data_IF_237808440328
#
_entry.id   IF_237808440328
#
_cell.length_a   1.000
_cell.length_b   1.000
_cell.length_c   1.000
_cell.angle_alpha   90.00
_cell.angle_beta   90.00
_cell.angle_gamma   90.00
#
_symmetry.space_group_name_H-M   'P 1'
#
loop_
_entity.id
_entity.type
_entity.pdbx_description
1 polymer ?
#
# COMPACT_ATOMS: atom_id res chain seq x y z
N UNK A 1 -9.03 17.31 -5.17
CA UNK A 1 -8.50 18.46 -6.40
C UNK A 1 -6.93 19.11 -5.12
N UNK A 2 -6.03 19.07 -5.43
CA UNK A 2 -4.96 20.00 -5.60
C UNK A 2 -3.52 19.76 -6.16
N UNK A 3 -3.92 20.30 -6.89
CA UNK A 3 -2.05 20.49 -8.30
C UNK A 3 -1.77 21.80 -8.16
N UNK A 4 -1.43 22.35 -7.35
CA UNK A 4 -0.58 23.66 -7.48
C UNK A 4 0.43 23.14 -7.81
N UNK A 5 0.39 23.46 -9.66
CA UNK A 5 1.24 23.45 -9.96
C UNK A 5 2.27 24.72 -9.63
N UNK A 6 3.46 24.01 -8.85
CA UNK A 6 4.32 24.79 -8.33
C UNK A 6 5.40 25.06 -9.85
N UNK A 7 5.77 26.30 -10.56
CA UNK A 7 6.53 26.55 -11.44
C UNK A 7 8.04 26.72 -11.10
N UNK A 8 8.31 25.98 -9.55
CA UNK A 8 9.87 25.61 -9.18
C UNK A 8 10.59 24.77 -9.77
N UNK A 9 11.94 25.22 -10.51
CA UNK A 9 12.69 23.80 -10.87
C UNK A 9 13.14 22.87 -9.82
N UNK A 10 12.93 21.77 -10.62
CA UNK A 10 13.04 20.36 -10.21
C UNK A 10 14.43 20.08 -9.94
N UNK A 11 14.88 19.83 -8.50
CA UNK A 11 15.98 20.13 -7.46
C UNK A 11 16.74 18.53 -7.97
N UNK A 12 15.53 17.58 -7.78
CA UNK A 12 16.15 16.08 -8.14
C UNK A 12 15.00 15.53 -8.35
N UNK A 13 15.21 14.26 -8.96
CA UNK A 13 14.04 13.18 -9.69
C UNK A 13 14.73 11.76 -8.60
N UNK A 14 13.82 11.20 -8.37
CA UNK A 14 14.65 9.37 -7.90
C UNK A 14 12.74 8.93 -8.51
N UNK A 15 13.16 7.33 -9.19
CA UNK A 15 11.99 6.11 -8.81
C UNK A 15 11.93 5.44 -7.80
N UNK A 16 11.17 4.84 -7.27
CA UNK A 16 10.59 4.74 -5.98
C UNK A 16 9.56 3.49 -6.35
N UNK A 17 10.05 2.19 -5.72
CA UNK A 17 9.63 0.91 -6.26
C UNK A 17 8.60 0.77 -4.41
N UNK A 18 7.42 0.86 -4.24
CA UNK A 18 6.45 0.74 -3.42
C UNK A 18 5.59 -0.57 -3.39
N UNK A 19 6.21 -1.70 -2.39
CA UNK A 19 5.34 -2.56 -2.13
C UNK A 19 4.30 -2.19 -0.91
N UNK A 20 3.00 -3.18 -0.83
CA UNK A 20 2.02 -2.66 -0.57
C UNK A 20 1.35 -4.33 0.19
N UNK A 21 1.37 -4.56 1.39
CA UNK A 21 0.92 -5.79 2.15
C UNK A 21 -0.10 -5.25 3.03
N UNK A 22 -1.45 -6.53 3.07
CA UNK A 22 -2.36 -6.39 3.74
C UNK A 22 -1.89 -7.64 4.91
N UNK A 23 -1.82 -7.77 5.90
CA UNK A 23 -1.04 -8.63 7.34
C UNK A 23 -2.19 -8.82 8.13
N UNK A 24 -2.44 -10.19 8.25
CA UNK A 24 -3.28 -10.60 9.08
C UNK A 24 -3.26 -11.36 10.56
N UNK A 25 -3.67 -11.26 11.73
CA UNK A 25 -3.20 -12.25 12.63
C UNK A 25 -3.23 -13.53 12.83
N UNK A 26 -1.60 -13.94 12.87
CA UNK A 26 -2.43 -15.62 12.93
C UNK A 26 -2.28 -15.97 14.20
N UNK A 27 -2.39 -17.36 14.20
CA UNK A 27 -2.29 -18.16 15.98
C UNK A 27 -1.24 -18.05 16.71
N UNK A 28 -0.40 -17.87 15.69
CA UNK A 28 0.98 -17.51 16.86
C UNK A 28 1.58 -16.24 17.16
N UNK A 29 0.68 -15.36 16.74
CA UNK A 29 0.77 -13.86 17.36
C UNK A 29 1.04 -12.88 16.65
N UNK A 30 1.60 -13.17 15.33
CA UNK A 30 2.85 -12.33 13.95
C UNK A 30 0.90 -12.11 13.29
N UNK A 31 1.95 -11.39 12.55
CA UNK A 31 1.19 -10.27 11.32
C UNK A 31 1.87 -10.69 10.11
N UNK A 32 1.26 -11.82 9.31
CA UNK A 32 1.87 -12.80 8.27
C UNK A 32 0.67 -11.45 6.77
N UNK A 33 1.62 -11.66 5.51
CA UNK A 33 1.03 -10.94 4.75
C UNK A 33 -0.15 -12.25 4.16
N UNK A 34 -0.80 -11.27 3.59
CA UNK A 34 -2.29 -12.40 3.09
C UNK A 34 -1.95 -13.05 1.92
N UNK A 35 -2.23 -13.93 1.34
CA UNK A 35 -2.19 -14.29 0.15
C UNK A 35 -2.70 -12.86 -1.55
N UNK A 36 -2.60 -12.35 -2.29
CA UNK A 36 -2.29 -12.54 -3.45
C UNK A 36 -2.59 -12.90 -4.44
N UNK A 37 -3.65 -12.96 -4.70
CA UNK A 37 -3.83 -13.47 -6.26
C UNK A 37 -3.59 -12.44 -7.29
N UNK A 38 -2.59 -12.94 -8.11
CA UNK A 38 -1.99 -11.91 -8.84
C UNK A 38 -2.75 -12.95 -10.55
N UNK A 39 -3.48 -13.30 -10.60
CA UNK A 39 -4.26 -14.08 -11.81
C UNK A 39 -4.99 -12.70 -12.20
N UNK A 40 -5.41 -12.87 -13.78
CA UNK A 40 -5.95 -11.41 -14.32
C UNK A 40 -5.16 -10.20 -14.45
N UNK A 41 -4.69 -9.34 -15.99
CA UNK A 41 -4.63 -8.34 -15.79
C UNK A 41 -5.61 -7.09 -14.96
N UNK A 42 -5.43 -7.19 -13.60
CA UNK A 42 -6.27 -6.43 -12.98
C UNK A 42 -5.55 -4.83 -12.80
N UNK A 43 -6.40 -4.39 -12.81
CA UNK A 43 -6.06 -2.71 -12.40
C UNK A 43 -5.45 -2.17 -11.51
N UNK A 44 -5.21 -2.69 -10.64
CA UNK A 44 -4.78 -2.79 -9.15
C UNK A 44 -3.35 -3.73 -9.07
N UNK A 45 -3.00 -4.73 -10.05
CA UNK A 45 -1.93 -5.67 -10.43
C UNK A 45 -1.83 -6.43 -8.92
N UNK A 46 -3.05 -7.05 -8.65
CA UNK A 46 -3.54 -7.94 -7.74
C UNK A 46 -4.61 -7.99 -6.96
N UNK A 47 -5.26 -8.81 -6.35
CA UNK A 47 -6.46 -8.76 -5.30
C UNK A 47 -5.96 -9.70 -3.57
N UNK A 48 -6.05 -8.83 -3.09
CA UNK A 48 -5.22 -9.17 -1.47
C UNK A 48 -6.75 -10.52 -0.86
N UNK A 49 -6.61 -11.93 -0.50
CA UNK A 49 -7.58 -12.65 -0.13
C UNK A 49 -7.47 -12.88 1.70
N UNK A 50 -8.61 -11.89 2.40
CA UNK A 50 -8.77 -11.71 3.45
C UNK A 50 -9.62 -12.51 4.04
N UNK A 51 -9.16 -13.08 5.42
CA UNK A 51 -10.51 -13.65 6.52
C UNK A 51 -11.28 -12.32 7.08
N UNK A 52 -12.19 -13.00 7.25
CA UNK A 52 -13.48 -11.79 7.93
C UNK A 52 -13.08 -12.02 9.63
N UNK A 53 -13.50 -10.73 9.98
CA UNK A 53 -12.95 -11.04 11.76
C UNK A 53 -11.56 -10.96 12.06
N UNK A 54 -10.66 -10.87 11.42
CA UNK A 54 -9.40 -10.68 11.86
C UNK A 54 -8.61 -9.71 11.90
N UNK A 55 -7.91 -9.65 12.76
CA UNK A 55 -7.21 -8.35 12.91
C UNK A 55 -5.92 -8.10 11.93
N UNK A 56 -6.04 -6.83 11.49
CA UNK A 56 -5.45 -6.49 10.10
C UNK A 56 -3.97 -5.20 10.27
N UNK A 57 -3.04 -5.34 9.81
CA UNK A 57 -2.09 -4.21 9.19
C UNK A 57 -1.82 -3.97 7.77
N UNK A 58 -1.91 -2.87 7.70
CA UNK A 58 -0.95 -2.88 6.88
C UNK A 58 0.60 -1.99 6.92
N UNK A 59 1.21 -2.55 5.81
CA UNK A 59 2.56 -2.92 5.46
C UNK A 59 3.19 -2.36 4.44
N UNK A 60 3.57 -0.86 4.49
CA UNK A 60 4.52 -0.48 3.02
C UNK A 60 5.76 -0.52 2.83
N UNK A 61 6.53 -0.96 1.71
CA UNK A 61 7.83 -0.31 2.14
C UNK A 61 8.47 0.06 0.56
N UNK A 62 8.93 0.88 0.78
CA UNK A 62 9.76 1.92 0.05
C UNK A 62 11.16 1.75 -0.40
N UNK A 63 11.08 1.46 -1.66
CA UNK A 63 12.59 0.93 -2.30
C UNK A 63 13.20 2.13 -2.89
N UNK A 64 14.29 2.44 -3.23
CA UNK A 64 14.96 3.30 -3.90
C UNK A 64 16.54 3.16 -3.76
N UNK A 65 17.15 3.30 -5.25
CA UNK A 65 18.16 3.86 -5.09
C UNK A 65 19.24 4.21 -4.35
N UNK A 66 20.33 3.97 -3.64
CA UNK A 66 21.36 4.84 -2.54
C UNK A 66 21.73 6.21 -3.35
N UNK A 67 20.93 7.29 -2.75
CA UNK A 67 21.64 8.40 -3.35
C UNK A 67 21.73 9.80 -1.98
N UNK A 68 22.39 10.57 -2.04
CA UNK A 68 22.29 11.51 -1.74
C UNK A 68 21.61 12.74 -1.37
N UNK A 69 20.33 13.04 -2.33
CA UNK A 69 19.84 14.27 -2.44
C UNK A 69 18.45 13.88 -1.44
N UNK A 70 18.19 13.08 -0.37
CA UNK A 70 17.10 12.76 0.32
C UNK A 70 17.28 11.75 0.92
N UNK A 71 16.60 11.86 2.04
CA UNK A 71 16.38 10.85 2.92
C UNK A 71 14.74 11.14 3.38
N UNK A 72 14.36 9.54 3.39
CA UNK A 72 13.23 9.32 4.46
C UNK A 72 13.19 9.80 5.87
N UNK A 73 12.72 10.89 6.53
CA UNK A 73 12.35 11.40 8.20
C UNK A 73 11.55 10.74 8.80
N UNK A 74 10.09 10.89 8.61
CA UNK A 74 9.34 10.08 9.15
C UNK A 74 7.85 9.68 8.39
N UNK A 75 6.88 9.11 8.75
CA UNK A 75 5.73 8.58 8.14
C UNK A 75 4.83 9.55 8.85
N UNK A 76 4.33 10.77 8.27
CA UNK A 76 3.38 12.05 9.29
C UNK A 76 2.19 11.17 9.03
N UNK A 77 1.55 10.76 7.88
CA UNK A 77 0.18 9.92 7.55
C UNK A 77 -0.18 9.30 6.93
N UNK A 78 -0.63 8.05 7.07
CA UNK A 78 -1.37 7.02 6.35
C UNK A 78 -2.91 7.10 6.77
N UNK A 79 -3.55 7.38 5.55
CA UNK A 79 -4.92 7.26 4.80
C UNK A 79 -5.35 6.16 4.29
N UNK A 80 -6.62 5.48 4.51
CA UNK A 80 -7.48 5.04 3.83
C UNK A 80 -9.08 5.27 3.68
N UNK A 81 -9.22 4.64 2.83
CA UNK A 81 -11.08 5.30 2.79
C UNK A 81 -11.69 4.35 1.04
N UNK A 82 -12.48 5.30 0.54
CA UNK A 82 -13.39 5.42 -0.91
C UNK A 82 -13.31 4.19 -1.11
N UNK A 83 -14.39 3.27 -0.10
CA UNK A 83 -14.37 1.92 -0.08
C UNK A 83 -15.57 1.72 -1.31
N UNK A 84 -15.42 0.86 -2.36
CA UNK A 84 -16.41 0.68 -3.44
C UNK A 84 -16.14 -0.74 -4.04
N UNK A 85 -16.90 -1.14 -5.00
CA UNK A 85 -17.11 -1.90 -5.17
C UNK A 85 -16.46 -2.33 -7.17
N UNK A 86 -16.64 -0.93 -7.51
CA UNK A 86 -16.06 -0.98 -9.02
C UNK A 86 -14.49 -0.05 -8.93
N UNK A 87 -13.79 -0.42 -9.95
CA UNK A 87 -12.79 0.22 -10.38
C UNK A 87 -12.53 1.76 -10.15
N UNK A 88 -13.43 2.19 -10.78
CA UNK A 88 -13.70 3.61 -10.88
C UNK A 88 -14.16 4.09 -9.31
N UNK A 89 -13.75 5.27 -9.23
CA UNK A 89 -14.53 6.01 -7.92
C UNK A 89 -15.37 7.18 -8.72
N UNK A 90 -16.96 7.09 -8.08
CA UNK A 90 -18.15 7.86 -8.80
C UNK A 90 -18.01 8.88 -7.43
N UNK A 91 -19.50 9.79 -7.83
CA UNK A 91 -20.35 10.58 -6.85
C UNK A 91 -20.91 9.91 -5.92
N UNK A 92 -21.47 9.15 -5.69
CA UNK A 92 -22.21 8.24 -4.70
C UNK A 92 -21.09 7.51 -3.86
N UNK A 93 -19.87 7.31 -3.97
CA UNK A 93 -18.43 6.74 -3.16
C UNK A 93 -18.01 8.00 -2.49
N UNK A 94 -18.47 8.96 -2.49
CA UNK A 94 -17.90 10.38 -1.97
C UNK A 94 -18.21 10.38 -0.74
N UNK A 95 -19.40 9.78 -0.32
CA UNK A 95 -19.89 9.43 1.42
C UNK A 95 -19.11 8.50 2.12
N UNK A 96 -18.04 8.11 1.19
CA UNK A 96 -17.72 6.57 2.07
C UNK A 96 -16.43 7.34 3.13
N UNK A 97 -16.46 6.50 4.24
CA UNK A 97 -15.52 7.09 5.51
C UNK A 97 -14.05 6.95 5.73
N UNK A 98 -13.34 7.66 5.17
CA UNK A 98 -11.76 8.33 5.21
C UNK A 98 -11.12 8.10 6.62
N UNK A 99 -10.13 6.93 6.93
CA UNK A 99 -9.89 7.09 8.06
C UNK A 99 -8.15 7.53 8.08
N UNK A 100 -7.25 7.95 8.86
CA UNK A 100 -6.35 8.31 9.48
C UNK A 100 -5.78 6.97 10.26
N UNK A 101 -4.85 5.98 10.35
CA UNK A 101 -4.58 4.73 10.97
C UNK A 101 -3.14 5.39 12.13
N UNK A 102 -3.52 4.69 13.05
CA UNK A 102 -2.46 4.68 13.70
C UNK A 102 -0.94 3.87 13.02
N UNK A 103 0.16 4.56 13.14
CA UNK A 103 1.21 3.97 12.85
C UNK A 103 2.22 3.80 13.66
N UNK A 104 2.66 2.78 13.58
CA UNK A 104 3.71 2.01 14.48
C UNK A 104 5.24 2.87 13.40
N UNK A 105 6.05 3.04 14.59
CA UNK A 105 7.47 3.28 14.11
C UNK A 105 8.18 3.05 12.64
N UNK A 106 8.39 3.74 11.84
CA UNK A 106 9.08 3.45 10.96
C UNK A 106 10.27 3.06 11.29
N UNK A 107 11.17 2.27 10.24
CA UNK A 107 12.36 1.67 10.51
C UNK A 107 13.11 1.46 9.04
N UNK A 108 14.36 1.17 8.76
CA UNK A 108 15.14 0.93 7.65
C UNK A 108 15.22 -0.42 7.73
N UNK A 109 15.14 -1.42 6.53
CA UNK A 109 15.91 -2.58 5.92
C UNK A 109 16.90 -2.54 5.37
N UNK A 110 17.63 -3.88 5.72
CA UNK A 110 18.88 -3.98 5.15
C UNK A 110 18.34 -5.60 4.47
N UNK A 111 18.77 -5.45 3.16
CA UNK A 111 18.94 -7.29 2.37
C UNK A 111 20.62 -7.05 1.93
N UNK A 112 20.76 -8.75 2.44
CA UNK A 112 21.79 -8.70 1.87
C UNK A 112 22.68 -8.75 -0.03
N UNK A 113 23.28 -8.12 -0.77
CA UNK A 113 24.00 -7.66 -1.41
C UNK A 113 22.61 -6.99 -2.17
N UNK A 114 22.14 -5.81 -1.34
CA UNK A 114 20.68 -5.04 -2.33
C UNK A 114 21.53 -3.96 -1.61
N UNK A 115 21.78 -3.45 -2.71
CA UNK A 115 22.23 -1.54 -2.16
C UNK A 115 21.15 -0.36 -1.96
N UNK A 116 19.82 -0.94 -2.73
CA UNK A 116 19.09 0.32 -2.78
C UNK A 116 18.12 0.68 -0.78
N UNK A 117 17.78 1.57 -0.78
CA UNK A 117 17.25 1.56 0.74
C UNK A 117 15.95 1.58 0.79
N UNK A 118 15.64 0.31 1.60
CA UNK A 118 14.51 0.17 2.64
C UNK A 118 13.99 0.70 3.72
N UNK A 119 12.97 1.62 3.12
CA UNK A 119 11.75 2.54 4.54
C UNK A 119 10.70 1.71 4.39
N UNK A 120 10.39 1.23 5.40
CA UNK A 120 9.41 0.57 5.79
C UNK A 120 8.60 0.91 7.29
N UNK A 121 7.00 0.95 6.92
CA UNK A 121 6.25 1.55 8.25
C UNK A 121 5.35 0.63 8.03
N UNK A 122 3.93 0.28 9.43
CA UNK A 122 3.36 -0.33 9.32
C UNK A 122 1.91 1.03 9.98
N UNK A 123 0.48 -0.10 10.00
CA UNK A 123 -0.31 0.67 10.59
C UNK A 123 -1.60 -0.09 10.64
N UNK A 124 -1.83 0.28 11.90
CA UNK A 124 -3.11 -0.78 12.78
C UNK A 124 -4.56 -0.43 11.55
N UNK A 125 -4.96 -1.62 10.90
CA UNK A 125 -6.30 -1.16 10.02
C UNK A 125 -7.69 -2.24 10.72
N UNK A 126 -8.65 -1.61 11.32
CA UNK A 126 -9.85 -1.92 11.83
C UNK A 126 -10.88 -1.58 10.28
N UNK A 127 -11.18 -3.01 9.90
CA UNK A 127 -11.92 -2.56 8.38
C UNK A 127 -13.39 -2.48 8.64
N UNK A 128 -13.84 -2.50 10.16
CA UNK A 128 -15.10 -2.31 10.82
C UNK A 128 -15.37 -0.55 10.62
N UNK A 129 -14.25 -0.01 10.87
CA UNK A 129 -14.44 1.50 11.42
C UNK A 129 -14.99 2.20 10.10
N UNK A 130 -14.58 1.97 8.32
CA UNK A 130 -15.27 2.67 7.46
C UNK A 130 -16.86 2.10 7.58
N UNK A 131 -17.42 1.29 8.12
CA UNK A 131 -19.00 1.22 8.38
C UNK A 131 -19.59 0.84 6.91
N UNK A 132 -18.58 0.37 6.17
CA UNK A 132 -18.97 -0.13 4.67
C UNK A 132 -19.18 -1.93 5.03
N UNK A 133 -20.80 -1.85 4.06
CA UNK A 133 -21.38 -3.76 4.84
C UNK A 133 -19.99 -4.07 3.54
N UNK A 134 -19.65 -3.92 2.74
CA UNK A 134 -18.80 -4.42 1.84
C UNK A 134 -17.78 -5.39 2.51
N UNK A 135 -17.07 -4.08 3.36
CA UNK A 135 -16.07 -5.15 4.66
C UNK A 135 -16.84 -6.17 5.71
N UNK A 136 -17.68 -6.10 5.91
CA UNK A 136 -17.70 -6.78 6.85
C UNK A 136 -18.79 -7.58 6.42
N UNK A 137 -18.63 -8.19 5.51
CA UNK A 137 -19.24 -9.31 5.10
C UNK A 137 -18.44 -10.38 3.89
N UNK A 138 -18.64 -11.81 3.87
CA UNK A 138 -17.83 -12.39 2.88
C UNK A 138 -18.63 -11.84 1.54
N UNK A 139 -17.19 -11.18 1.07
CA UNK A 139 -17.48 -11.03 -0.62
C UNK A 139 -18.11 -12.27 -1.44
N UNK A 140 -19.42 -11.62 -2.12
CA UNK A 140 -19.64 -12.47 -3.44
C UNK A 140 -19.34 -12.74 -4.28
N UNK A 141 -19.14 -14.35 -4.84
CA UNK A 141 -18.24 -14.54 -5.83
C UNK A 141 -18.67 -13.59 -7.35
N UNK A 142 -17.45 -13.77 -7.70
CA UNK A 142 -16.82 -12.42 -8.91
C UNK A 142 -16.76 -10.89 -8.46
N UNK A 143 -17.41 -10.42 -7.28
CA UNK A 143 -17.40 -9.05 -6.66
C UNK A 143 -15.98 -8.99 -6.38
N UNK A 144 -15.14 -7.74 -6.14
CA UNK A 144 -14.29 -7.19 -5.85
C UNK A 144 -14.19 -6.03 -4.92
N UNK A 145 -13.75 -5.69 -4.09
CA UNK A 145 -14.00 -4.50 -3.11
C UNK A 145 -12.40 -3.86 -3.69
N UNK A 146 -12.87 -2.22 -3.40
CA UNK A 146 -11.25 -1.75 -3.80
C UNK A 146 -11.27 -0.46 -2.72
N UNK A 147 -10.53 -0.09 -2.08
CA UNK A 147 -9.69 0.65 -1.37
C UNK A 147 -8.72 1.82 -1.89
N UNK A 148 -8.79 3.18 -1.32
CA UNK A 148 -7.29 4.16 -1.99
C UNK A 148 -6.70 3.98 -0.56
N UNK A 149 -5.90 3.94 -0.89
CA UNK A 149 -4.50 4.38 0.53
C UNK A 149 -3.29 5.58 -0.06
N UNK A 150 -3.35 6.52 0.62
CA UNK A 150 -2.67 7.71 0.49
C UNK A 150 -1.85 7.50 1.82
N UNK A 151 -0.64 7.55 1.60
CA UNK A 151 0.67 7.79 2.71
C UNK A 151 1.36 8.80 2.31
N UNK A 152 1.50 9.73 3.22
CA UNK A 152 2.27 11.29 3.22
C UNK A 152 3.31 10.95 4.40
N UNK A 153 4.80 11.22 3.74
CA UNK A 153 5.96 10.76 3.79
C UNK A 153 6.60 12.18 4.49
N UNK A 154 7.09 12.71 5.30
CA UNK A 154 8.10 13.28 5.53
C UNK A 154 9.44 12.96 5.05
N UNK A 155 9.92 13.99 4.24
CA UNK A 155 11.43 13.86 3.77
C UNK A 155 12.65 14.84 4.36
N UNK A 156 13.59 14.59 4.62
CA UNK A 156 14.48 15.58 5.21
C UNK A 156 14.66 16.69 4.25
N UNK A 157 14.83 17.96 4.76
CA UNK A 157 14.87 19.14 4.46
C UNK A 157 13.69 19.75 3.29
N UNK A 158 12.83 19.10 3.70
CA UNK A 158 10.92 19.61 2.51
C UNK A 158 10.17 19.56 3.80
N UNK A 159 9.98 21.11 3.33
CA UNK A 159 8.62 21.70 4.09
C UNK A 159 7.22 20.94 3.79
N UNK A 160 6.89 20.21 2.96
CA UNK A 160 5.91 19.58 2.68
C UNK A 160 5.90 17.74 2.22
N UNK A 161 5.40 17.05 2.52
CA UNK A 161 5.60 15.92 2.39
C UNK A 161 5.15 15.28 1.59
N UNK A 162 6.05 14.09 1.52
CA UNK A 162 5.77 13.53 -0.12
C UNK A 162 4.40 12.73 -0.24
N UNK A 163 3.46 12.16 -0.92
CA UNK A 163 2.68 11.55 -1.18
C UNK A 163 2.62 10.09 -1.98
N UNK A 164 2.33 9.17 -1.65
CA UNK A 164 1.82 8.03 -1.90
C UNK A 164 0.56 7.67 -2.00
N UNK A 165 -0.14 7.57 -3.48
CA UNK A 165 -1.28 6.91 -3.60
C UNK A 165 -1.79 5.58 -4.44
N UNK A 166 -2.23 4.82 -4.00
CA UNK A 166 -2.93 3.35 -4.28
C UNK A 166 -3.97 3.04 -4.43
N UNK A 167 -4.71 2.23 -5.08
CA UNK A 167 -5.97 1.55 -4.44
C UNK A 167 -5.70 -0.02 -4.61
N UNK A 168 -6.29 -0.61 -3.51
CA UNK A 168 -6.41 -1.97 -3.02
C UNK A 168 -7.20 -2.51 -3.76
N UNK A 169 -7.10 -3.83 -4.31
CA UNK A 169 -8.28 -4.67 -4.13
C UNK A 169 -8.32 -5.97 -3.57
N UNK A 170 -9.57 -6.33 -2.83
CA UNK A 170 -9.43 -7.31 -1.99
C UNK A 170 -10.72 -8.08 -2.17
N UNK A 171 -10.54 -9.47 -1.67
CA UNK A 171 -11.88 -9.62 -1.17
C UNK A 171 -11.94 -10.64 0.12
N UNK A 172 -12.94 -11.01 0.83
CA UNK A 172 -13.56 -10.88 2.03
C UNK A 172 -13.82 -12.54 2.11
N UNK A 173 -12.87 -13.20 2.75
CA UNK A 173 -13.11 -14.98 2.62
C UNK A 173 -14.40 -15.44 4.05
N UNK A 174 -14.81 -16.45 4.21
CA UNK A 174 -15.13 -16.81 5.48
C UNK A 174 -14.08 -17.42 6.39
N UNK A 175 -13.96 -16.70 8.13
CA UNK A 175 -13.08 -17.07 8.18
C UNK A 175 -12.04 -18.41 8.91
N UNK A 176 -12.57 -19.20 8.26
CA UNK A 176 -12.16 -20.50 8.19
C UNK A 176 -11.74 -21.43 6.79
N UNK A 177 -11.93 -20.22 5.91
CA UNK A 177 -11.11 -20.45 4.23
C UNK A 177 -9.84 -20.77 3.94
N UNK A 178 -9.80 -22.13 3.77
CA UNK A 178 -8.45 -22.39 3.06
C UNK A 178 -7.63 -21.89 2.65
N UNK A 179 -7.16 -20.39 2.07
CA UNK A 179 -6.67 -19.89 0.91
C UNK A 179 -5.27 -20.12 0.67
N UNK A 180 -5.48 -20.98 -0.32
CA UNK A 180 -3.85 -21.10 -1.06
C UNK A 180 -3.19 -20.48 -2.19
N UNK A 181 -1.79 -19.77 -2.04
CA UNK A 181 -1.42 -19.50 -3.03
C UNK A 181 -2.08 -19.62 -4.66
N UNK A 182 -2.61 -19.75 -6.15
CA UNK A 182 -3.05 -20.11 -6.94
C UNK A 182 -1.18 -21.12 -7.39
N UNK A 183 -1.09 -22.04 -7.33
CA UNK A 183 0.06 -22.97 -8.04
C UNK A 183 0.46 -22.27 -9.32
N UNK A 184 0.88 -21.14 -9.38
CA UNK A 184 1.91 -20.77 -10.83
C UNK A 184 2.04 -22.36 -11.22
N UNK A 185 1.77 -22.44 -12.80
CA UNK A 185 1.97 -23.54 -13.24
C UNK A 185 3.93 -24.11 -13.53
N UNK A 186 4.16 -25.01 -12.52
CA UNK A 186 5.86 -24.89 -11.82
C UNK A 186 6.33 -25.13 -13.18
N UNK A 187 7.09 -23.97 -13.27
CA UNK A 187 8.54 -23.89 -13.96
C UNK A 187 9.22 -24.72 -13.90
N UNK A 188 9.90 -26.02 -14.71
CA UNK A 188 10.25 -26.96 -14.25
C UNK A 188 11.87 -26.69 -14.22
N UNK A 189 12.32 -26.78 -13.48
CA UNK A 189 13.82 -26.29 -12.92
C UNK A 189 13.81 -25.11 -12.07
N UNK A 190 13.91 -25.35 -10.28
CA UNK A 190 14.10 -24.90 -9.48
C UNK A 190 13.26 -23.97 -8.37
N UNK A 191 13.55 -24.80 -6.84
CA UNK A 191 12.43 -24.20 -6.28
C UNK A 191 12.74 -23.01 -5.61
N UNK A 192 12.06 -21.69 -6.43
CA UNK A 192 11.90 -20.36 -5.81
C UNK A 192 10.96 -20.25 -5.07
N UNK A 193 10.55 -20.12 -4.13
CA UNK A 193 9.40 -19.78 -2.97
C UNK A 193 9.58 -18.14 -4.03
N UNK A 194 8.02 -18.30 -4.44
CA UNK A 194 7.60 -16.92 -5.22
C UNK A 194 7.33 -15.16 -4.25
N UNK A 195 8.64 -14.99 -4.04
CA UNK A 195 8.60 -13.78 -3.14
C UNK A 195 7.82 -12.60 -3.10
N UNK A 196 6.90 -12.68 -4.10
CA UNK A 196 6.09 -11.61 -4.27
C UNK A 196 4.33 -12.12 -4.22
N UNK A 197 4.09 -13.52 -4.05
CA UNK A 197 2.90 -14.21 -3.59
C UNK A 197 2.30 -13.29 -2.58
N UNK A 198 2.56 -12.11 -1.55
CA UNK A 198 1.66 -11.53 -0.64
C UNK A 198 2.03 -9.88 -0.69
N UNK A 199 2.21 -9.79 -1.39
CA UNK A 199 2.20 -8.18 -1.82
C UNK A 199 1.95 -7.75 -3.17
N UNK A 200 1.60 -6.58 -3.42
CA UNK A 200 1.46 -5.58 -4.53
C UNK A 200 2.39 -4.43 -4.87
N UNK A 201 2.78 -3.86 -6.02
CA UNK A 201 3.71 -3.62 -6.20
C UNK A 201 3.25 -2.37 -7.02
N UNK A 202 3.49 -0.78 -7.29
CA UNK A 202 3.70 -0.08 -7.54
C UNK A 202 5.18 0.46 -8.00
N UNK A 203 5.10 1.53 -9.28
CA UNK A 203 6.29 2.13 -9.59
C UNK A 203 5.89 3.76 -9.44
N UNK A 204 6.81 4.72 -8.76
CA UNK A 204 5.69 5.82 -8.75
C UNK A 204 7.42 6.49 -8.73
N UNK A 205 7.44 8.10 -9.41
CA UNK A 205 8.72 8.97 -9.11
C UNK A 205 8.22 10.32 -8.14
N UNK A 206 9.20 10.20 -7.20
CA UNK A 206 9.59 11.36 -6.23
C UNK A 206 10.17 13.09 -7.37
N UNK A 207 9.29 13.59 -7.10
CA UNK A 207 10.19 14.94 -7.65
C UNK A 207 10.39 16.01 -6.26
N UNK A 208 11.57 16.13 -6.10
CA UNK A 208 11.60 17.29 -5.00
C UNK A 208 12.31 18.75 -5.58
N UNK A 209 11.84 20.05 -5.85
CA UNK A 209 11.72 21.14 -6.10
C UNK A 209 12.46 22.04 -4.94
N UNK A 210 13.25 23.03 -5.53
CA UNK A 210 13.19 24.14 -4.56
C UNK A 210 12.36 24.99 -4.52
N UNK A 211 12.40 25.52 -3.15
CA UNK A 211 11.54 26.35 -2.69
C UNK A 211 11.85 27.18 -3.13
N UNK A 212 10.73 28.38 -3.43
CA UNK A 212 11.05 29.77 -4.02
C UNK A 212 10.16 30.55 -3.02
N UNK A 213 10.73 31.60 -2.35
CA UNK A 213 9.90 32.24 -1.83
C UNK A 213 9.01 33.70 -2.67
N UNK A 214 8.74 33.41 -3.72
CA UNK A 214 7.91 34.26 -4.59
C UNK A 214 6.65 33.96 -4.54
N UNK A 215 6.13 34.49 -3.10
CA UNK A 215 4.87 34.46 -2.69
C UNK A 215 4.20 35.30 -1.53
N UNK A 216 4.91 36.12 -1.13
CA UNK A 216 4.60 37.07 -0.42
C UNK A 216 3.34 38.27 -0.93
#
# INVERSE_FOLDING_TARGET
MCAVHSSSPVHSQCDLLVWFEICELAPNGEYVPVVVDHSDELPTRGSFMLHQGIQRRLRITIAHEKNNHFAWKDVRELVVGRIRNTVEFYDYDIETTVLSLGLFPAHFLQYQNDERVFFQFEAAWDSSLHNSIMLNRVTPYGEKIYMTLSAYLEVENCAQPACITKDLCMVVHSRDTKISAPRALKNLFGVTKNPDCGKVSGVYELLLRQYSESGG
#
